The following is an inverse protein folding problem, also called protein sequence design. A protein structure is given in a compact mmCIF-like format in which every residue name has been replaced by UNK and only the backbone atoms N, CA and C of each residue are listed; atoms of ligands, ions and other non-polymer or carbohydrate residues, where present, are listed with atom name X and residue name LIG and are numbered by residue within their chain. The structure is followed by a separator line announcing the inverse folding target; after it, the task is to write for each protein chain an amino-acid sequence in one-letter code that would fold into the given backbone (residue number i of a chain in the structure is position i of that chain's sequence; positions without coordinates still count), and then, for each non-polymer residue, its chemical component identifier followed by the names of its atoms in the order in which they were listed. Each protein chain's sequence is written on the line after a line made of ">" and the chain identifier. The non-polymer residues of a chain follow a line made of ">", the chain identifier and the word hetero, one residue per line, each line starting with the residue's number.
data_IF_164657653301
#
_entry.id   IF_164657653301
#
_cell.length_a   1.000
_cell.length_b   1.000
_cell.length_c   1.000
_cell.angle_alpha   90.00
_cell.angle_beta   90.00
_cell.angle_gamma   90.00
#
_symmetry.space_group_name_H-M   'P 1'
#
loop_
_entity.id
_entity.type
_entity.pdbx_description
1 polymer ?
#
# COMPACT_ATOMS: atom_id res chain seq x y z
N UNK A 1 23.50 -36.66 68.57
CA UNK A 1 21.98 -37.12 68.51
C UNK A 1 21.29 -36.21 67.68
N UNK A 2 20.97 -36.78 66.25
CA UNK A 2 20.10 -35.43 65.50
C UNK A 2 18.37 -35.42 66.11
N UNK A 3 18.18 -34.85 66.54
CA UNK A 3 16.70 -34.88 67.07
C UNK A 3 15.77 -34.85 65.46
N UNK A 4 15.57 -36.11 65.21
CA UNK A 4 14.54 -36.41 64.38
C UNK A 4 13.04 -35.60 64.50
N UNK A 5 12.97 -34.66 64.41
CA UNK A 5 11.21 -33.92 64.49
C UNK A 5 10.62 -33.74 63.04
N UNK A 6 10.88 -34.91 62.95
CA UNK A 6 9.49 -36.09 61.84
C UNK A 6 8.06 -36.34 61.87
N UNK A 7 7.34 -35.40 63.36
CA UNK A 7 6.19 -35.37 63.57
C UNK A 7 5.29 -35.52 62.83
N UNK A 8 4.17 -35.87 62.27
CA UNK A 8 3.30 -35.85 61.04
C UNK A 8 2.43 -34.21 61.37
N UNK A 9 2.89 -33.94 60.46
CA UNK A 9 2.56 -32.84 60.11
C UNK A 9 0.74 -31.97 60.65
N UNK A 10 0.58 -31.81 60.93
CA UNK A 10 -0.55 -31.51 61.69
C UNK A 10 -1.40 -30.44 60.09
N UNK A 11 -2.56 -31.09 60.28
CA UNK A 11 -3.65 -30.68 58.64
C UNK A 11 -3.30 -28.98 59.11
N UNK A 12 -3.42 -28.58 59.81
CA UNK A 12 -2.93 -26.97 59.97
C UNK A 12 -1.97 -26.67 59.38
N UNK A 13 -1.09 -26.69 59.26
CA UNK A 13 0.04 -26.41 59.16
C UNK A 13 0.56 -26.70 57.36
N UNK A 14 -0.34 -28.24 57.04
CA UNK A 14 0.19 -28.67 55.71
C UNK A 14 -1.00 -27.56 54.97
N UNK A 15 -2.19 -26.86 55.58
CA UNK A 15 -3.00 -26.12 54.98
C UNK A 15 -2.39 -24.66 54.88
N UNK A 16 -1.41 -24.66 55.51
CA UNK A 16 -1.17 -23.47 55.75
C UNK A 16 0.52 -23.40 54.21
N UNK A 17 0.96 -23.91 54.33
CA UNK A 17 1.90 -24.35 53.35
C UNK A 17 1.69 -24.24 52.20
N UNK A 18 0.75 -24.83 51.67
CA UNK A 18 -0.33 -25.39 50.63
C UNK A 18 -0.57 -23.50 50.22
N UNK A 19 -1.12 -22.94 50.90
CA UNK A 19 -1.45 -21.42 50.82
C UNK A 19 -0.52 -20.45 50.60
N UNK A 20 0.35 -20.50 51.37
CA UNK A 20 2.08 -20.28 51.01
C UNK A 20 2.33 -20.62 49.59
N UNK A 21 2.20 -21.73 49.03
CA UNK A 21 2.77 -22.22 47.63
C UNK A 21 2.01 -21.52 46.75
N UNK A 22 0.74 -21.59 47.46
CA UNK A 22 -0.32 -21.12 45.76
C UNK A 22 -0.12 -19.31 45.76
N UNK A 23 0.01 -19.01 47.00
CA UNK A 23 0.30 -17.54 46.74
C UNK A 23 1.90 -16.96 46.12
N UNK A 24 2.51 -17.65 46.13
CA UNK A 24 3.73 -17.50 45.60
C UNK A 24 4.06 -17.84 44.25
N UNK A 25 3.12 -19.32 44.01
CA UNK A 25 2.85 -19.22 42.42
C UNK A 25 2.06 -18.36 42.00
N UNK A 26 0.98 -17.89 42.19
CA UNK A 26 0.34 -16.38 41.89
C UNK A 26 1.17 -15.41 41.59
N UNK A 27 2.00 -15.42 42.57
CA UNK A 27 2.91 -13.91 42.53
C UNK A 27 3.73 -14.10 41.25
N UNK A 28 4.54 -15.62 41.17
CA UNK A 28 5.40 -15.73 39.87
C UNK A 28 4.35 -15.37 38.62
N UNK A 29 2.95 -16.14 38.88
CA UNK A 29 2.58 -16.24 37.27
C UNK A 29 2.38 -14.45 36.34
N UNK A 30 1.86 -13.81 37.94
CA UNK A 30 1.76 -12.26 37.74
C UNK A 30 3.08 -11.33 37.18
N UNK A 31 4.11 -11.81 37.49
CA UNK A 31 5.20 -11.12 37.36
C UNK A 31 5.98 -11.73 36.13
N UNK A 32 5.59 -12.72 35.57
CA UNK A 32 5.53 -13.47 34.35
C UNK A 32 4.87 -12.56 33.09
N UNK A 33 3.80 -12.66 33.44
CA UNK A 33 2.70 -11.94 32.40
C UNK A 33 3.31 -10.36 32.54
N UNK A 34 3.79 -9.95 33.73
CA UNK A 34 3.76 -8.39 33.26
C UNK A 34 5.40 -8.50 32.28
N UNK A 35 6.76 -9.34 32.70
CA UNK A 35 7.32 -9.61 31.92
C UNK A 35 7.00 -9.69 30.27
N UNK A 36 6.14 -10.86 30.30
CA UNK A 36 5.88 -11.05 28.56
C UNK A 36 5.24 -10.18 27.94
N UNK A 37 4.43 -9.51 28.82
CA UNK A 37 3.56 -7.91 28.04
C UNK A 37 4.05 -7.00 27.80
N UNK A 38 5.33 -6.28 28.79
CA UNK A 38 6.73 -5.43 28.35
C UNK A 38 7.25 -5.87 27.10
N UNK A 39 7.50 -7.46 27.00
CA UNK A 39 8.21 -7.61 25.84
C UNK A 39 7.89 -7.77 24.64
N UNK A 40 6.33 -8.11 24.95
CA UNK A 40 5.14 -7.99 23.42
C UNK A 40 4.80 -6.56 22.91
N UNK A 41 4.83 -5.56 24.10
CA UNK A 41 4.62 -4.05 23.03
C UNK A 41 6.01 -3.20 23.15
N UNK A 42 6.86 -3.88 23.70
CA UNK A 42 8.62 -3.49 22.98
C UNK A 42 8.52 -4.10 21.43
N UNK A 43 8.39 -5.25 21.17
CA UNK A 43 8.48 -5.92 20.29
C UNK A 43 7.37 -5.35 19.33
N UNK A 44 6.18 -5.10 19.34
CA UNK A 44 5.11 -4.00 18.73
C UNK A 44 5.73 -2.77 18.27
N UNK A 45 6.36 -2.05 19.26
CA UNK A 45 7.23 -0.76 18.81
C UNK A 45 8.06 -0.69 17.86
N UNK A 46 9.49 -2.21 18.38
CA UNK A 46 10.56 -2.05 17.38
C UNK A 46 9.98 -2.64 15.97
N UNK A 47 8.88 -3.17 15.75
CA UNK A 47 8.24 -4.20 14.36
C UNK A 47 7.86 -2.59 13.66
N UNK A 48 6.80 -1.68 14.88
CA UNK A 48 6.56 -0.62 13.62
C UNK A 48 7.54 0.44 13.03
N UNK A 49 8.76 0.60 14.19
CA UNK A 49 10.05 1.50 13.55
C UNK A 49 10.91 0.76 12.56
N UNK A 50 10.89 -0.65 12.88
CA UNK A 50 11.38 -1.59 11.43
C UNK A 50 10.43 -0.58 10.17
N UNK A 51 9.65 -1.21 10.23
CA UNK A 51 8.57 -0.76 8.92
C UNK A 51 8.57 0.53 8.53
N UNK A 52 8.96 1.70 9.53
CA UNK A 52 8.74 2.60 8.84
C UNK A 52 10.30 3.17 8.13
N UNK A 53 11.06 2.36 8.94
CA UNK A 53 12.47 2.60 8.60
C UNK A 53 12.57 1.96 7.65
N UNK A 54 12.12 1.07 6.81
CA UNK A 54 12.29 0.08 5.46
C UNK A 54 11.38 1.17 4.64
N UNK A 55 10.46 1.63 4.69
CA UNK A 55 9.44 2.43 4.31
C UNK A 55 10.51 3.92 3.50
N UNK A 56 11.27 4.29 4.51
CA UNK A 56 11.49 5.63 4.35
C UNK A 56 12.78 4.69 3.42
N UNK A 57 13.95 3.85 3.46
CA UNK A 57 14.83 3.66 2.65
C UNK A 57 14.59 3.23 1.45
N UNK A 58 13.36 2.33 1.09
CA UNK A 58 12.67 2.40 -0.15
C UNK A 58 12.43 3.74 -0.68
N UNK A 59 12.04 4.50 0.07
CA UNK A 59 11.40 5.88 -1.05
C UNK A 59 12.62 6.71 -1.16
N UNK A 60 13.81 6.29 -0.48
CA UNK A 60 15.06 6.95 -0.73
C UNK A 60 15.81 6.84 -1.82
N UNK A 61 15.78 5.18 -2.39
CA UNK A 61 15.69 4.41 -3.17
C UNK A 61 15.80 4.75 -4.44
N UNK A 62 14.28 4.77 -4.40
CA UNK A 62 13.22 5.17 -5.20
C UNK A 62 13.87 6.34 -5.90
N UNK A 63 13.95 7.11 -5.17
CA UNK A 63 14.02 8.79 -5.62
C UNK A 63 15.34 8.76 -6.21
N UNK A 64 16.57 8.50 -5.58
CA UNK A 64 17.72 8.20 -6.20
C UNK A 64 18.00 7.22 -7.34
N UNK A 65 16.69 6.46 -7.65
CA UNK A 65 17.01 5.52 -8.16
C UNK A 65 16.27 6.29 -10.00
N UNK A 66 15.33 7.27 -9.58
CA UNK A 66 14.46 8.10 -10.46
C UNK A 66 15.26 9.16 -11.46
N UNK A 67 16.37 9.65 -10.62
CA UNK A 67 17.28 10.60 -10.81
C UNK A 67 18.63 10.03 -11.24
N UNK A 68 18.80 9.44 -11.33
CA UNK A 68 19.40 8.68 -11.87
C UNK A 68 19.41 8.06 -13.39
N UNK A 69 17.92 7.74 -13.20
CA UNK A 69 17.20 7.14 -14.69
C UNK A 69 16.98 8.26 -15.47
N UNK A 70 16.62 9.58 -14.63
CA UNK A 70 16.19 11.21 -15.39
C UNK A 70 17.51 11.87 -16.51
N UNK A 71 18.81 11.24 -15.15
CA UNK A 71 20.04 11.96 -15.86
C UNK A 71 20.34 10.98 -16.83
N UNK A 72 20.07 9.99 -17.31
CA UNK A 72 20.50 9.16 -18.07
C UNK A 72 19.30 9.14 -19.75
N UNK A 73 18.53 9.38 -19.10
CA UNK A 73 17.37 9.96 -20.22
C UNK A 73 17.68 10.86 -20.81
N UNK A 74 18.27 12.39 -19.61
CA UNK A 74 18.77 13.72 -20.46
C UNK A 74 19.96 13.43 -21.23
N UNK A 75 20.83 12.76 -21.14
CA UNK A 75 22.14 12.49 -21.51
C UNK A 75 22.12 11.50 -22.69
N UNK A 76 21.04 10.59 -22.66
CA UNK A 76 20.59 9.98 -24.10
C UNK A 76 19.86 10.91 -24.88
N UNK A 77 19.02 11.70 -24.59
CA UNK A 77 18.25 12.37 -25.21
C UNK A 77 19.86 13.68 -25.79
N UNK A 78 20.55 14.26 -25.34
CA UNK A 78 21.10 15.36 -25.58
C UNK A 78 22.46 14.17 -27.03
N UNK A 79 22.52 13.09 -26.98
CA UNK A 79 23.37 12.87 -27.60
C UNK A 79 22.81 12.74 -28.81
N UNK A 80 21.46 12.01 -29.11
CA UNK A 80 20.86 12.56 -30.44
C UNK A 80 20.30 13.67 -30.84
N UNK A 81 20.25 14.80 -29.72
CA UNK A 81 20.23 16.28 -30.19
C UNK A 81 21.83 16.65 -31.37
N UNK A 82 22.89 16.19 -30.57
CA UNK A 82 24.35 16.37 -30.96
C UNK A 82 24.15 15.29 -31.90
N UNK A 83 23.99 14.64 -32.52
CA UNK A 83 23.99 13.81 -34.02
C UNK A 83 22.96 14.91 -34.97
N UNK A 84 21.71 15.32 -34.42
CA UNK A 84 20.76 16.49 -35.17
C UNK A 84 21.75 17.52 -35.58
N UNK A 85 21.78 18.16 -34.65
CA UNK A 85 22.82 19.39 -34.91
C UNK A 85 24.53 19.16 -36.18
N UNK A 86 24.58 17.77 -36.06
CA UNK A 86 25.95 17.89 -36.97
C UNK A 86 24.73 17.40 -38.62
N UNK A 87 24.12 17.09 -38.96
CA UNK A 87 23.13 17.13 -39.78
C UNK A 87 21.94 15.51 -40.24
N UNK A 88 22.42 15.06 -39.31
CA UNK A 88 21.89 13.47 -39.20
C UNK A 88 20.15 13.92 -39.38
N UNK A 89 19.52 13.26 -39.87
CA UNK A 89 18.01 12.89 -40.41
C UNK A 89 17.65 12.49 -39.31
N UNK A 90 16.14 12.28 -38.91
CA UNK A 90 15.64 11.72 -37.48
C UNK A 90 15.37 10.15 -38.04
N UNK A 91 15.20 10.20 -39.46
CA UNK A 91 15.19 8.27 -39.99
C UNK A 91 16.69 7.50 -40.07
N UNK A 92 17.60 8.68 -39.68
CA UNK A 92 18.97 8.13 -40.07
C UNK A 92 19.31 7.64 -38.25
N UNK A 93 18.62 8.96 -37.38
CA UNK A 93 19.05 8.46 -35.93
C UNK A 93 17.83 7.31 -35.17
N UNK A 94 17.11 7.11 -35.93
CA UNK A 94 16.30 6.26 -35.56
C UNK A 94 16.82 4.49 -36.02
N UNK A 95 17.41 4.50 -37.48
CA UNK A 95 17.95 3.44 -37.61
C UNK A 95 19.21 3.01 -36.55
N UNK A 96 20.21 4.02 -36.11
CA UNK A 96 21.64 3.60 -35.55
C UNK A 96 21.14 3.36 -34.27
N UNK A 97 20.11 3.80 -33.70
CA UNK A 97 19.78 3.39 -32.02
C UNK A 97 18.49 2.43 -32.11
N UNK A 98 18.43 1.79 -33.21
CA UNK A 98 17.33 0.82 -33.10
C UNK A 98 15.99 1.52 -32.44
N UNK A 99 15.40 2.65 -32.55
CA UNK A 99 14.33 3.63 -31.99
C UNK A 99 13.13 3.79 -33.18
N UNK A 100 12.00 3.79 -32.91
CA UNK A 100 11.18 4.10 -33.97
C UNK A 100 11.56 5.90 -34.08
N UNK A 101 11.10 6.00 -34.79
CA UNK A 101 11.20 7.80 -35.73
C UNK A 101 10.73 8.49 -34.99
N UNK A 102 9.17 8.72 -34.47
CA UNK A 102 8.25 9.36 -33.66
C UNK A 102 9.31 9.33 -32.11
N UNK A 103 9.97 8.03 -31.73
CA UNK A 103 10.38 8.10 -30.44
C UNK A 103 12.13 8.89 -30.37
N UNK A 104 12.67 8.63 -31.36
CA UNK A 104 13.61 9.08 -32.25
C UNK A 104 13.49 10.93 -31.80
N UNK A 105 12.25 11.15 -32.88
CA UNK A 105 11.88 12.53 -32.78
C UNK A 105 11.79 13.13 -31.35
N UNK A 106 10.62 12.70 -30.47
CA UNK A 106 10.32 13.31 -29.19
C UNK A 106 11.90 13.51 -28.48
N UNK A 107 12.78 12.36 -28.34
CA UNK A 107 13.75 12.66 -27.65
C UNK A 107 14.81 13.82 -28.08
N UNK A 108 15.10 13.86 -29.50
CA UNK A 108 15.62 14.89 -30.32
C UNK A 108 14.60 16.07 -29.18
N UNK A 109 13.74 16.43 -29.66
CA UNK A 109 12.97 17.56 -29.09
C UNK A 109 12.69 17.87 -27.66
N UNK A 110 12.86 17.08 -27.07
CA UNK A 110 12.47 17.17 -25.46
C UNK A 110 14.38 17.90 -24.61
N UNK A 111 14.96 17.97 -25.79
CA UNK A 111 15.92 18.57 -25.34
C UNK A 111 16.46 20.23 -25.91
N UNK A 112 15.22 20.39 -26.81
CA UNK A 112 15.60 21.83 -27.18
C UNK A 112 14.68 22.61 -26.13
N UNK A 113 14.86 23.41 -25.96
CA UNK A 113 14.57 24.74 -24.91
C UNK A 113 12.97 25.32 -25.79
N UNK A 114 11.82 24.90 -24.94
CA UNK A 114 10.54 25.43 -25.47
C UNK A 114 10.70 26.92 -26.05
N UNK A 115 11.33 27.00 -27.30
CA UNK A 115 11.70 28.64 -28.06
C UNK A 115 10.10 27.99 -28.71
N UNK A 116 8.85 28.62 -27.99
CA UNK A 116 8.30 29.08 -28.60
C UNK A 116 7.75 28.00 -30.50
N UNK A 117 7.54 26.44 -30.31
CA UNK A 117 7.00 26.20 -31.47
C UNK A 117 5.49 26.59 -31.57
N UNK A 118 4.97 27.84 -32.76
CA UNK A 118 3.86 28.42 -32.76
C UNK A 118 2.52 27.39 -33.19
N UNK A 119 1.62 27.83 -32.26
CA UNK A 119 0.41 27.51 -32.74
C UNK A 119 0.36 26.78 -34.54
N UNK A 120 -0.08 25.43 -34.77
CA UNK A 120 -0.52 25.24 -36.00
C UNK A 120 -1.56 26.15 -36.41
N UNK A 121 -1.01 26.76 -37.11
CA UNK A 121 -2.30 27.60 -37.98
C UNK A 121 -2.88 26.83 -39.02
N UNK A 122 -3.52 25.89 -38.57
CA UNK A 122 -4.83 24.93 -39.74
C UNK A 122 -6.08 26.14 -39.80
N UNK A 123 -5.98 27.17 -40.29
CA UNK A 123 -7.73 27.77 -40.39
C UNK A 123 -8.33 26.93 -41.48
N UNK A 124 -9.48 26.91 -41.47
CA UNK A 124 -10.32 27.04 -42.84
C UNK A 124 -11.37 28.38 -43.17
N UNK A 125 -10.69 29.01 -43.67
CA UNK A 125 -11.67 29.49 -44.38
C UNK A 125 -12.87 29.96 -44.08
N UNK A 126 -13.37 31.34 -43.68
CA UNK A 126 -14.73 31.69 -43.68
C UNK A 126 -15.25 31.61 -44.83
N UNK A 127 -16.72 31.57 -45.30
CA UNK A 127 -18.19 31.82 -46.28
C UNK A 127 -19.25 31.33 -46.13
N UNK A 128 -19.97 32.17 -45.05
CA UNK A 128 -21.59 32.21 -44.99
C UNK A 128 -21.79 31.01 -45.04
N UNK A 129 -23.10 30.73 -44.47
CA UNK A 129 -24.86 31.16 -44.58
C UNK A 129 -25.11 31.40 -43.14
N UNK A 130 -26.54 32.62 -43.46
CA UNK A 130 -27.35 33.28 -42.14
C UNK A 130 -28.47 32.35 -41.84
N UNK A 131 -28.67 32.36 -41.15
CA UNK A 131 -30.45 32.43 -40.58
C UNK A 131 -30.87 31.56 -39.56
N UNK A 132 -31.73 32.29 -38.45
CA UNK A 132 -32.43 31.20 -37.70
C UNK A 132 -32.73 31.79 -36.13
N UNK A 133 -32.73 33.09 -35.74
CA UNK A 133 -33.28 33.47 -34.25
C UNK A 133 -34.81 32.90 -33.69
N UNK A 134 -34.75 33.21 -32.57
CA UNK A 134 -36.34 33.08 -32.19
C UNK A 134 -36.40 31.97 -30.64
N UNK A 135 -36.26 32.72 -29.29
CA UNK A 135 -37.32 32.90 -28.81
C UNK A 135 -37.83 31.57 -28.11
N UNK A 136 -37.81 31.40 -26.37
CA UNK A 136 -38.30 32.62 -25.56
C UNK A 136 -38.71 31.20 -23.85
N UNK A 137 -38.08 31.92 -22.75
CA UNK A 137 -38.85 31.95 -21.96
C UNK A 137 -39.07 30.40 -20.76
N UNK A 138 -39.34 29.93 -19.56
CA UNK A 138 -38.74 30.59 -18.43
C UNK A 138 -39.33 29.24 -17.44
N UNK A 139 -38.41 29.27 -16.56
CA UNK A 139 -38.76 28.29 -14.88
C UNK A 139 -39.36 27.37 -14.47
N UNK A 140 -38.68 26.48 -13.94
CA UNK A 140 -39.55 26.29 -12.52
C UNK A 140 -38.49 24.93 -11.32
N UNK A 141 -38.72 25.51 -10.21
CA UNK A 141 -37.99 25.06 -8.88
C UNK A 141 -38.45 23.35 -8.84
N UNK A 142 -36.94 22.77 -8.41
CA UNK A 142 -37.02 21.36 -6.74
C UNK A 142 -38.33 20.65 -6.75
N UNK A 143 -37.81 19.91 -5.82
CA UNK A 143 -37.35 18.43 -5.96
C UNK A 143 -38.19 16.70 -5.89
N UNK A 144 -37.91 16.32 -6.41
CA UNK A 144 -38.69 14.94 -6.13
C UNK A 144 -37.89 13.95 -5.76
N UNK A 145 -37.96 13.39 -4.48
CA UNK A 145 -38.05 12.56 -3.62
C UNK A 145 -38.76 11.05 -4.85
N UNK A 146 -38.04 10.09 -4.31
CA UNK A 146 -38.59 8.60 -4.78
C UNK A 146 -37.56 7.34 -4.07
N UNK A 147 -38.65 6.96 -2.76
CA UNK A 147 -38.25 5.64 -2.50
C UNK A 147 -38.35 4.54 -3.50
N UNK A 148 -37.65 3.36 -3.57
CA UNK A 148 -37.96 2.28 -4.04
C UNK A 148 -37.71 1.44 -3.14
N UNK A 149 -38.19 0.66 -2.15
CA UNK A 149 -38.52 -0.58 -1.18
C UNK A 149 -38.12 -1.98 -2.16
N UNK A 150 -38.23 -2.72 -1.30
CA UNK A 150 -37.53 -3.79 -1.17
C UNK A 150 -37.09 -5.28 -2.97
N UNK A 151 -36.70 -6.52 -2.60
CA UNK A 151 -36.97 -7.41 -1.07
C UNK A 151 -36.51 -8.39 -1.50
N UNK A 152 -35.24 -8.87 -0.90
CA UNK A 152 -35.33 -10.71 -0.97
C UNK A 152 -33.77 -11.35 -0.14
N UNK A 153 -34.28 -11.49 1.43
CA UNK A 153 -33.15 -12.89 1.87
C UNK A 153 -33.60 -13.54 1.58
N UNK A 154 -33.05 -14.94 1.72
CA UNK A 154 -33.45 -16.00 2.32
C UNK A 154 -32.41 -16.40 3.46
N UNK A 155 -32.93 -16.33 4.70
CA UNK A 155 -32.02 -17.39 5.55
C UNK A 155 -31.93 -18.65 5.15
N UNK A 156 -30.37 -19.01 5.93
CA UNK A 156 -30.33 -20.40 6.35
C UNK A 156 -30.10 -20.49 7.73
N UNK A 157 -30.19 -21.43 8.37
CA UNK A 157 -30.42 -21.82 10.14
C UNK A 157 -29.34 -22.99 9.55
N UNK A 158 -28.40 -23.02 10.40
CA UNK A 158 -27.06 -23.88 10.74
C UNK A 158 -26.81 -24.17 12.28
N UNK A 159 -27.98 -24.39 12.77
CA UNK A 159 -28.05 -25.42 14.04
C UNK A 159 -28.03 -26.93 13.45
N UNK A 160 -27.32 -28.05 13.74
CA UNK A 160 -27.65 -29.20 14.51
C UNK A 160 -26.64 -29.85 14.63
N UNK A 161 -25.52 -30.09 15.92
CA UNK A 161 -24.42 -31.03 15.97
C UNK A 161 -24.99 -32.53 15.82
N UNK A 162 -23.79 -33.64 15.67
CA UNK A 162 -23.30 -35.35 15.63
C UNK A 162 -22.24 -35.55 16.35
N UNK A 163 -21.67 -36.04 17.31
CA UNK A 163 -20.65 -36.92 17.48
C UNK A 163 -20.43 -37.98 16.47
N UNK A 164 -19.35 -38.32 16.54
CA UNK A 164 -19.07 -39.47 15.87
C UNK A 164 -17.68 -39.89 15.46
N UNK A 165 -16.58 -40.44 16.17
CA UNK A 165 -15.72 -41.45 16.07
C UNK A 165 -14.64 -41.05 15.20
N UNK A 166 -13.44 -40.80 15.25
CA UNK A 166 -12.31 -41.29 14.53
C UNK A 166 -10.60 -41.48 15.13
N UNK A 167 -10.82 -42.12 16.07
CA UNK A 167 -9.30 -42.40 16.90
C UNK A 167 -8.45 -42.68 15.53
N UNK A 168 -6.95 -42.33 16.01
CA UNK A 168 -5.81 -42.30 15.18
C UNK A 168 -5.40 -43.52 16.02
N UNK A 169 -5.27 -44.45 15.60
CA UNK A 169 -4.13 -45.45 15.64
C UNK A 169 -2.92 -45.60 14.89
N UNK A 170 -1.44 -44.58 15.49
CA UNK A 170 -0.41 -45.31 15.22
C UNK A 170 0.04 -46.04 16.33
N UNK A 171 0.43 -47.19 15.46
CA UNK A 171 1.57 -48.25 16.82
C UNK A 171 1.81 -49.72 15.44
#
# INVERSE_FOLDING_TARGET
>A
MTPSNGGPVSARERARRANAQRLSDAQMHLKNQEQDLVSYFDATRDEQRINDDVTKRIDRLRRDARSKLDAAYERRAEALAALKKRGETYASIAALVDLSVPEATRLVKSTMPARATARPDSGPTAENYSGGTSSTEESFESPGDFASTASAEPSTDGDAGADGAGARSIA
#
